data_IF_924430737559
#
_entry.id   IF_924430737559
#
_cell.length_a   1.000
_cell.length_b   1.000
_cell.length_c   1.000
_cell.angle_alpha   90.00
_cell.angle_beta   90.00
_cell.angle_gamma   90.00
#
_symmetry.space_group_name_H-M   'P 1'
#
loop_
_entity.id
_entity.type
_entity.pdbx_description
1 polymer ?
#
# COMPACT_ATOMS: atom_id res chain seq x y z
N UNK A 1 2.93 -4.09 11.03
CA UNK A 1 4.06 -4.79 10.26
C UNK A 1 4.44 -6.37 10.79
N UNK A 2 4.10 -7.43 10.38
CA UNK A 2 4.46 -8.58 10.68
C UNK A 2 5.17 -9.05 9.77
N UNK A 3 6.05 -8.73 8.81
CA UNK A 3 6.55 -9.32 7.87
C UNK A 3 7.84 -8.92 7.52
N UNK A 4 8.89 -8.81 8.49
CA UNK A 4 10.17 -8.93 8.66
C UNK A 4 10.99 -10.32 8.28
N UNK A 5 10.22 -11.75 7.93
CA UNK A 5 10.80 -12.93 7.94
C UNK A 5 10.26 -13.63 6.89
N UNK A 6 9.36 -12.67 5.83
CA UNK A 6 8.82 -13.99 4.90
C UNK A 6 9.85 -13.18 3.59
N UNK A 7 10.01 -14.82 3.09
CA UNK A 7 10.57 -15.05 1.86
C UNK A 7 10.32 -13.95 0.40
N UNK A 8 10.58 -13.73 -0.68
CA UNK A 8 10.35 -12.76 -1.47
C UNK A 8 9.05 -13.51 -2.46
N UNK A 9 9.19 -14.92 -2.88
CA UNK A 9 8.14 -15.37 -3.13
C UNK A 9 6.58 -15.35 -2.68
N UNK A 10 6.80 -15.79 -1.32
CA UNK A 10 5.57 -15.39 0.00
C UNK A 10 4.90 -14.15 -0.31
N UNK A 11 5.97 -13.15 -0.51
CA UNK A 11 5.59 -11.53 -0.48
C UNK A 11 4.86 -11.30 -1.86
N UNK A 12 5.69 -11.92 -2.83
CA UNK A 12 4.77 -12.03 -3.91
C UNK A 12 3.17 -12.37 -4.26
N UNK A 13 3.25 -13.65 -3.69
CA UNK A 13 1.77 -14.31 -3.53
C UNK A 13 0.68 -13.62 -2.45
N UNK A 14 1.20 -12.79 -1.34
CA UNK A 14 0.73 -12.25 -0.71
C UNK A 14 0.06 -10.75 -1.36
N UNK A 15 1.18 -10.46 -2.29
CA UNK A 15 0.60 -8.87 -3.15
C UNK A 15 -0.18 -9.53 -3.72
N UNK A 16 -0.44 -10.17 -4.56
CA UNK A 16 -1.27 -11.16 -5.77
C UNK A 16 -2.52 -10.90 -5.23
N UNK A 17 -2.55 -11.65 -3.84
CA UNK A 17 -3.76 -11.87 -3.08
C UNK A 17 -4.80 -10.82 -2.75
N UNK A 18 -3.83 -9.92 -2.14
CA UNK A 18 -4.63 -8.71 -2.01
C UNK A 18 -4.92 -7.73 -2.96
N UNK A 19 -4.54 -7.67 -3.89
CA UNK A 19 -4.30 -7.53 -5.09
C UNK A 19 -6.00 -7.81 -6.29
N UNK A 20 -6.38 -8.94 -5.87
CA UNK A 20 -7.12 -9.76 -6.16
C UNK A 20 -8.40 -9.31 -5.55
N UNK A 21 -7.84 -9.15 -3.98
CA UNK A 21 -9.24 -8.92 -3.26
C UNK A 21 -9.74 -7.37 -3.42
N UNK A 22 -8.77 -6.51 -3.79
CA UNK A 22 -8.99 -5.70 -3.69
C UNK A 22 -9.90 -4.94 -4.80
N UNK A 23 -10.28 -5.55 -6.21
CA UNK A 23 -10.97 -5.20 -7.36
C UNK A 23 -12.33 -4.93 -7.01
N UNK A 24 -12.92 -4.12 -7.23
CA UNK A 24 -14.44 -3.97 -7.56
C UNK A 24 -14.56 -3.55 -6.46
N UNK A 25 -13.76 -2.70 -5.09
CA UNK A 25 -13.84 -2.75 -3.83
C UNK A 25 -13.05 -1.37 -3.28
N UNK A 26 -13.80 -0.48 -2.67
CA UNK A 26 -13.27 0.80 -1.77
C UNK A 26 -12.24 -0.16 -0.90
N UNK A 27 -10.68 0.05 -0.80
CA UNK A 27 -9.93 -0.74 0.03
C UNK A 27 -8.98 0.48 0.06
N UNK A 28 -8.80 0.54 1.80
CA UNK A 28 -7.81 1.42 2.49
C UNK A 28 -6.69 0.53 3.31
N UNK A 29 -5.27 0.95 2.88
CA UNK A 29 -4.19 0.03 3.44
C UNK A 29 -3.58 0.88 3.74
N UNK A 30 -2.97 0.64 4.84
CA UNK A 30 -1.34 1.35 5.62
C UNK A 30 -0.74 0.54 5.26
N UNK A 31 0.43 1.52 4.11
CA UNK A 31 1.58 0.78 3.40
C UNK A 31 2.71 1.38 4.24
N UNK A 32 3.81 0.27 4.20
CA UNK A 32 5.63 0.93 4.74
C UNK A 32 5.79 0.74 3.72
N UNK A 33 5.76 -0.07 2.72
CA UNK A 33 6.51 -0.75 1.43
C UNK A 33 6.15 -0.03 0.43
N UNK A 34 7.13 0.51 -0.42
CA UNK A 34 6.91 1.09 -2.01
C UNK A 34 5.92 0.64 -2.76
N UNK A 35 6.32 -1.10 -2.82
CA UNK A 35 5.20 -1.60 -4.22
C UNK A 35 3.97 -1.47 -3.84
N UNK A 36 3.29 -1.17 -2.47
CA UNK A 36 2.04 -1.37 -2.04
C UNK A 36 1.74 0.36 -2.52
N UNK A 37 2.08 1.14 -2.47
CA UNK A 37 1.91 2.61 -2.63
C UNK A 37 2.16 3.15 -3.61
N UNK A 38 2.87 2.00 -4.80
CA UNK A 38 2.79 2.74 -5.83
C UNK A 38 1.50 2.44 -7.19
N UNK A 39 0.95 1.65 -6.63
CA UNK A 39 -0.37 0.92 -7.05
C UNK A 39 -1.39 1.65 -6.90
N UNK A 40 -1.26 2.35 -5.56
CA UNK A 40 -2.83 2.93 -4.90
C UNK A 40 -3.02 4.47 -6.00
N UNK A 41 -4.39 4.22 -6.12
CA UNK A 41 -5.19 5.23 -6.64
C UNK A 41 -5.35 6.86 -6.11
N UNK A 42 -5.03 6.81 -4.88
CA UNK A 42 -4.41 7.92 -3.77
C UNK A 42 -3.93 7.69 -2.82
N UNK A 43 -2.90 8.98 -2.62
CA UNK A 43 -1.84 8.21 -1.02
C UNK A 43 -2.38 9.35 -0.38
N UNK A 44 -2.24 9.58 0.52
CA UNK A 44 -2.52 10.14 2.36
C UNK A 44 -1.41 9.91 3.09
N UNK A 45 -0.44 11.13 2.83
CA UNK A 45 0.61 10.92 3.93
C UNK A 45 0.24 11.29 5.59
N UNK A 46 0.37 11.39 6.50
CA UNK A 46 0.33 11.27 7.86
C UNK A 46 1.29 11.47 8.65
N UNK A 47 1.81 12.89 9.26
CA UNK A 47 2.76 13.14 9.91
C UNK A 47 2.38 13.70 11.50
N UNK A 48 2.48 13.32 12.54
CA UNK A 48 1.72 13.13 13.46
C UNK A 48 0.37 12.50 13.62
N UNK A 49 -0.65 14.23 13.79
CA UNK A 49 -2.04 13.77 13.75
C UNK A 49 -2.32 14.82 12.46
N UNK A 50 -1.91 15.52 11.45
CA UNK A 50 -2.45 15.88 10.09
C UNK A 50 -1.60 15.02 8.97
N UNK A 51 -2.33 15.08 7.63
CA UNK A 51 -2.47 14.83 6.67
C UNK A 51 -1.83 16.29 5.66
N UNK A 52 -0.37 15.97 5.50
CA UNK A 52 0.56 16.78 4.95
C UNK A 52 0.76 16.31 3.63
N UNK A 53 0.28 15.40 3.00
CA UNK A 53 0.13 15.49 1.87
C UNK A 53 -1.16 14.60 1.48
N UNK A 54 -1.41 14.61 -0.20
CA UNK A 54 -2.31 14.05 -0.94
C UNK A 54 -2.46 13.83 -2.36
N UNK A 55 -2.14 12.81 -2.83
CA UNK A 55 -1.91 12.53 -4.42
C UNK A 55 -1.80 11.31 -4.86
N UNK A 56 -1.24 11.25 -6.49
CA UNK A 56 -0.65 9.81 -6.57
C UNK A 56 0.20 9.75 -6.45
N UNK A 57 0.93 8.11 -6.68
CA UNK A 57 2.51 8.17 -6.64
C UNK A 57 3.13 9.07 -7.62
N UNK A 58 2.16 9.72 -8.56
CA UNK A 58 3.80 11.00 -9.41
C UNK A 58 3.50 12.04 -8.81
N UNK A 59 2.55 12.36 -7.98
CA UNK A 59 2.29 13.75 -7.79
C UNK A 59 2.77 13.68 -6.39
N UNK A 60 3.57 12.90 -5.74
CA UNK A 60 4.28 13.17 -4.28
C UNK A 60 5.68 12.72 -4.68
#
# INVERSE_FOLDING_TARGET
EATSSVDTETELLIQQALERLMIGRTTVVIAHRLSTIRSADCIVVLKGSQIVEKGTHEEL
#
